data_IF_137155771376
#
_entry.id   IF_137155771376
#
_cell.length_a   1.000
_cell.length_b   1.000
_cell.length_c   1.000
_cell.angle_alpha   90.00
_cell.angle_beta   90.00
_cell.angle_gamma   90.00
#
_symmetry.space_group_name_H-M   'P 1'
#
loop_
_entity.id
_entity.type
_entity.pdbx_description
1 polymer ?
#
# COMPACT_ATOMS: atom_id res chain seq x y z
N UNK A 1 -2.49 13.52 26.20
CA UNK A 1 -2.81 12.67 25.55
C UNK A 1 -2.41 12.11 24.42
N UNK A 2 -1.63 11.01 24.03
CA UNK A 2 -0.86 10.89 23.28
C UNK A 2 -0.40 9.44 22.67
N UNK A 3 -0.93 8.07 23.48
CA UNK A 3 -1.41 6.88 23.16
C UNK A 3 -2.14 6.53 22.25
N UNK A 4 -3.19 7.17 22.16
CA UNK A 4 -4.17 6.52 21.57
C UNK A 4 -4.14 6.85 19.81
N UNK A 5 -3.04 7.46 19.37
CA UNK A 5 -2.98 7.59 17.84
C UNK A 5 -2.07 6.73 16.80
N UNK A 6 -0.97 6.28 17.66
CA UNK A 6 0.11 5.17 17.37
C UNK A 6 -0.76 4.05 17.50
N UNK A 7 -1.43 3.46 18.42
CA UNK A 7 -2.14 2.09 18.63
C UNK A 7 -3.54 1.56 17.52
N UNK A 8 -3.53 3.21 16.98
CA UNK A 8 -4.81 3.24 16.13
C UNK A 8 -4.46 2.51 14.44
N UNK A 9 -2.87 3.42 14.13
CA UNK A 9 -2.29 2.88 13.10
C UNK A 9 -1.78 2.13 13.06
N UNK A 10 -1.09 1.16 13.99
CA UNK A 10 -0.51 -0.12 13.99
C UNK A 10 -1.45 -1.22 13.95
N UNK A 11 -2.65 -0.74 14.64
CA UNK A 11 -3.80 -2.30 14.22
C UNK A 11 -4.68 -2.24 13.09
N UNK A 12 -4.31 -0.54 12.49
CA UNK A 12 -5.07 -0.55 10.65
C UNK A 12 -4.07 -0.96 9.98
N UNK A 13 -2.76 -1.47 10.15
CA UNK A 13 -1.60 -1.29 8.98
C UNK A 13 -1.25 -3.00 9.53
N UNK A 14 -2.07 -3.40 10.59
CA UNK A 14 -1.35 -5.28 11.35
C UNK A 14 -3.45 -5.41 9.98
N UNK A 15 -4.47 -5.12 10.50
CA UNK A 15 -5.26 -5.56 9.77
C UNK A 15 -5.19 -4.96 7.74
N UNK A 16 -4.69 -4.22 7.25
CA UNK A 16 -4.36 -4.17 6.01
C UNK A 16 -3.37 -5.19 5.09
N UNK A 17 -2.44 -5.97 6.56
CA UNK A 17 -1.75 -7.12 5.79
C UNK A 17 -2.59 -8.84 6.10
N UNK A 18 -3.33 -8.18 7.34
CA UNK A 18 -4.36 -9.67 7.30
C UNK A 18 -5.49 -9.65 6.49
N UNK A 19 -6.03 -8.61 6.10
CA UNK A 19 -7.28 -8.73 4.79
C UNK A 19 -6.74 -9.35 3.40
N UNK A 20 -5.02 -8.78 3.21
CA UNK A 20 -4.25 -9.82 1.95
C UNK A 20 -4.19 -11.20 2.53
N UNK A 21 -3.87 -11.52 3.59
CA UNK A 21 -3.30 -13.14 4.39
C UNK A 21 -4.55 -13.58 4.12
N UNK A 22 -6.02 -13.53 3.86
CA UNK A 22 -7.06 -13.36 4.34
C UNK A 22 -7.94 -13.79 2.45
N UNK A 23 -7.07 -13.33 1.72
CA UNK A 23 -7.41 -13.30 -0.09
C UNK A 23 -8.38 -12.02 -0.29
N UNK A 24 -8.32 -11.35 0.42
CA UNK A 24 -9.48 -10.22 0.65
C UNK A 24 -8.62 -8.81 0.30
N UNK A 25 -8.09 -8.82 -0.61
CA UNK A 25 -7.13 -7.47 -0.78
C UNK A 25 -7.72 -6.40 -1.43
N UNK A 26 -9.06 -6.37 -1.92
CA UNK A 26 -9.83 -5.40 -1.90
C UNK A 26 -10.48 -4.36 -0.61
N UNK A 27 -10.89 -5.44 0.52
CA UNK A 27 -11.20 -4.93 1.85
C UNK A 27 -10.02 -4.48 2.40
N UNK A 28 -8.47 -4.98 1.58
CA UNK A 28 -7.37 -4.09 2.24
C UNK A 28 -7.38 -2.63 1.45
N UNK A 29 -7.72 -2.64 0.54
CA UNK A 29 -7.69 -1.52 -0.54
C UNK A 29 -8.76 -0.03 0.45
N UNK A 30 -10.46 -0.51 0.54
CA UNK A 30 -11.22 -0.33 1.20
C UNK A 30 -11.15 0.11 2.44
N UNK A 31 -9.96 -0.13 3.47
CA UNK A 31 -9.76 -0.04 4.50
C UNK A 31 -8.79 1.09 4.61
N UNK A 32 -7.54 1.02 3.60
CA UNK A 32 -6.88 1.97 3.65
C UNK A 32 -7.79 3.25 2.85
N UNK A 33 -8.51 3.43 2.11
CA UNK A 33 -9.25 4.48 1.65
C UNK A 33 -10.24 5.18 2.75
N UNK A 34 -10.43 4.61 3.60
CA UNK A 34 -11.57 4.89 4.53
C UNK A 34 -10.78 5.75 5.71
N UNK A 35 -9.26 5.90 5.88
CA UNK A 35 -8.55 6.90 7.23
C UNK A 35 -7.53 7.53 5.75
N UNK A 36 -7.40 7.86 5.13
CA UNK A 36 -6.92 8.86 4.19
C UNK A 36 -5.93 9.48 5.10
N UNK A 37 -6.01 10.58 5.57
CA UNK A 37 -5.14 11.85 6.92
C UNK A 37 -4.15 10.84 7.86
N UNK A 38 -4.86 9.16 7.95
CA UNK A 38 -4.02 8.31 8.72
C UNK A 38 -2.89 7.66 7.66
N UNK A 39 -3.05 7.60 6.60
CA UNK A 39 -1.92 6.74 5.71
C UNK A 39 -0.68 7.20 6.09
N UNK A 40 -0.13 6.69 6.48
CA UNK A 40 1.43 6.30 6.55
C UNK A 40 2.08 5.77 5.73
N UNK A 41 3.71 5.92 5.69
CA UNK A 41 4.81 5.55 4.97
C UNK A 41 4.00 3.58 4.97
N UNK A 42 4.08 3.28 6.24
CA UNK A 42 3.67 1.78 6.41
C UNK A 42 2.71 1.52 5.63
N UNK A 43 1.34 2.39 6.01
CA UNK A 43 0.60 2.16 5.31
C UNK A 43 0.24 1.93 3.94
N UNK A 44 1.00 2.45 2.96
CA UNK A 44 1.30 2.62 1.98
C UNK A 44 1.95 1.53 1.29
N UNK A 45 3.39 1.04 1.84
CA UNK A 45 4.10 -0.11 2.17
C UNK A 45 3.53 -1.36 2.20
N UNK A 46 2.66 -0.98 3.06
CA UNK A 46 1.75 -2.44 3.66
C UNK A 46 0.61 -2.69 2.31
N UNK A 47 0.10 -1.83 2.00
CA UNK A 47 -0.87 -2.18 0.47
C UNK A 47 -0.19 -2.66 -0.54
N UNK A 48 0.46 -1.45 -0.97
CA UNK A 48 1.34 -1.78 -2.42
C UNK A 48 2.51 -2.81 -2.03
N UNK A 49 3.14 -3.39 -1.60
CA UNK A 49 3.50 -4.95 -1.06
C UNK A 49 2.87 -6.13 -1.32
N UNK A 50 1.40 -5.98 -0.86
CA UNK A 50 0.56 -7.15 -0.13
C UNK A 50 0.21 -7.35 -1.97
N UNK A 51 -0.09 -5.76 -2.71
CA UNK A 51 -0.44 -5.84 -4.37
C UNK A 51 0.64 -6.30 -5.19
N UNK A 52 1.61 -6.35 -5.00
CA UNK A 52 2.71 -7.04 -5.33
C UNK A 52 2.77 -8.64 -5.63
N UNK A 53 2.25 -9.23 -4.39
CA UNK A 53 2.07 -10.84 -4.42
C UNK A 53 1.06 -11.22 -5.11
N UNK A 54 0.09 -10.52 -5.32
CA UNK A 54 -1.32 -10.34 -6.20
C UNK A 54 -1.04 -10.28 -7.47
N UNK A 55 0.04 -10.01 -8.43
CA UNK A 55 0.60 -9.26 -9.26
C UNK A 55 -0.62 -8.72 -10.02
N UNK A 56 -1.34 -7.77 -9.28
CA UNK A 56 -1.85 -6.61 -10.37
C UNK A 56 -1.04 -5.32 -10.31
N UNK A 57 0.19 -4.96 -11.16
CA UNK A 57 1.13 -4.04 -11.96
C UNK A 57 0.49 -2.53 -12.07
N UNK A 58 -1.02 -2.61 -12.61
CA UNK A 58 -1.74 -1.28 -12.83
C UNK A 58 -1.80 -0.82 -11.24
N UNK A 59 -2.80 -1.51 -10.32
CA UNK A 59 -2.95 -0.73 -9.50
C UNK A 59 -2.08 0.01 -8.23
N UNK A 60 -0.54 -0.91 -8.51
CA UNK A 60 0.95 -0.52 -7.76
C UNK A 60 1.21 0.38 -8.53
N UNK A 61 1.17 0.31 -9.74
CA UNK A 61 1.58 2.00 -10.40
C UNK A 61 0.86 3.15 -10.08
N UNK A 62 -1.05 2.96 -9.85
CA UNK A 62 -1.81 4.17 -9.42
C UNK A 62 -1.79 4.21 -8.07
N UNK A 63 -1.22 3.62 -6.91
CA UNK A 63 -0.84 3.69 -5.85
C UNK A 63 0.45 4.82 -5.57
N UNK A 64 0.91 4.10 -6.16
CA UNK A 64 2.72 5.05 -6.28
C UNK A 64 2.57 6.10 -6.70
N UNK A 65 1.96 6.88 -7.96
CA UNK A 65 1.58 8.02 -8.55
C UNK A 65 0.52 9.05 -7.29
N UNK A 66 -0.29 8.43 -6.39
CA UNK A 66 -1.14 9.02 -5.39
C UNK A 66 -0.60 9.12 -4.48
N UNK A 67 0.91 7.89 -3.91
CA UNK A 67 2.00 8.25 -2.78
C UNK A 67 2.74 9.09 -2.90
N UNK A 68 2.99 9.47 -4.45
CA UNK A 68 4.42 10.93 -4.79
C UNK A 68 3.20 11.89 -4.70
N UNK A 69 2.23 11.77 -5.12
CA UNK A 69 1.18 13.29 -5.29
C UNK A 69 0.88 13.82 -3.42
N UNK A 70 0.81 13.23 -2.73
CA UNK A 70 0.73 13.25 -1.46
C UNK A 70 2.23 13.23 -0.53
N UNK A 71 3.14 13.54 -1.47
CA UNK A 71 4.53 13.82 -0.66
C UNK A 71 5.13 12.86 0.06
N UNK A 72 5.12 11.89 -0.15
CA UNK A 72 5.43 10.76 0.21
C UNK A 72 6.75 10.20 -0.50
N UNK A 73 7.46 9.41 0.19
CA UNK A 73 8.89 8.47 -0.48
C UNK A 73 8.47 7.23 -0.36
N UNK A 74 8.37 6.63 -2.13
CA UNK A 74 7.91 4.92 -2.13
C UNK A 74 9.25 4.27 -1.40
N UNK A 75 9.12 2.83 -1.01
CA UNK A 75 10.83 1.85 -0.90
C UNK A 75 11.11 1.54 -1.93
N UNK A 76 12.24 1.28 -1.76
CA UNK A 76 12.81 0.95 -3.01
C UNK A 76 12.24 -0.73 -3.59
N UNK A 77 11.95 -1.66 -2.74
CA UNK A 77 11.15 -2.53 -3.18
C UNK A 77 10.08 -2.11 -3.99
N UNK A 78 9.00 -1.39 -4.12
CA UNK A 78 8.41 -0.56 -4.68
C UNK A 78 8.78 -0.20 -5.77
N UNK A 79 10.08 0.79 -6.51
CA UNK A 79 10.71 1.01 -7.25
C UNK A 79 10.99 -0.36 -8.30
N UNK A 80 11.76 -0.81 -7.54
CA UNK A 80 12.15 -2.35 -8.51
C UNK A 80 10.99 -2.68 -9.12
N UNK A 81 9.97 -3.22 -8.22
CA UNK A 81 9.05 -4.13 -8.35
C UNK A 81 8.36 -3.32 -9.74
N UNK A 82 8.12 -1.64 -10.09
CA UNK A 82 7.76 -1.05 -10.82
C UNK A 82 8.27 -0.69 -12.44
N UNK A 83 9.59 -1.11 -11.97
CA UNK A 83 10.58 -0.90 -13.10
C UNK A 83 10.64 -2.31 -13.83
N UNK A 84 10.29 -3.65 -12.90
CA UNK A 84 10.31 -4.66 -13.85
C UNK A 84 8.95 -4.89 -14.81
N UNK A 85 7.50 -4.49 -13.67
CA UNK A 85 6.60 -4.70 -14.43
C UNK A 85 6.34 -3.55 -16.16
N UNK A 86 7.21 -2.33 -15.94
CA UNK A 86 7.08 -2.09 -16.80
C UNK A 86 8.40 -2.46 -18.27
N UNK A 87 9.12 -2.85 -17.63
CA UNK A 87 9.86 -3.75 -18.64
C UNK A 87 8.76 -4.79 -19.36
N UNK A 88 7.95 -5.50 -18.61
CA UNK A 88 7.29 -6.77 -19.16
C UNK A 88 5.91 -6.01 -20.20
N UNK A 89 5.63 -4.89 -19.82
CA UNK A 89 4.68 -4.13 -20.20
C UNK A 89 4.72 -3.92 -21.92
N UNK A 90 5.70 -3.59 -21.83
CA UNK A 90 6.83 -3.16 -23.36
C UNK A 90 7.38 -4.12 -24.17
N UNK A 91 7.59 -5.31 -24.11
CA UNK A 91 7.26 -6.13 -24.55
C UNK A 91 6.35 -7.00 -25.71
#
# INVERSE_FOLDING_TARGET
MRSGHGGFITVKNTLLHCYYVCGKIEDAHHLFDEFPQRNDLISWNTLMGDYLHVSQPRVIVDLFKEMCIGGFEASVIIVLYLLSAIGELGS
#
